data_IF_065059106218
#
_entry.id   IF_065059106218
#
_cell.length_a   1.000
_cell.length_b   1.000
_cell.length_c   1.000
_cell.angle_alpha   90.00
_cell.angle_beta   90.00
_cell.angle_gamma   90.00
#
_symmetry.space_group_name_H-M   'P 1'
#
loop_
_entity.id
_entity.type
_entity.pdbx_description
1 polymer ?
#
# COMPACT_ATOMS: atom_id res chain seq x y z
N UNK A 1 19.63 -10.10 4.04
CA UNK A 1 18.33 -9.41 3.52
C UNK A 1 18.70 -8.29 2.89
N UNK A 2 17.91 -7.97 1.83
CA UNK A 2 18.20 -6.44 0.09
C UNK A 2 16.48 -5.86 1.01
N UNK A 3 16.87 -4.93 0.87
CA UNK A 3 15.78 -4.05 1.25
C UNK A 3 14.74 -3.84 -0.23
N UNK A 4 13.44 -3.98 0.40
CA UNK A 4 12.94 -3.57 -1.30
C UNK A 4 11.48 -2.41 -1.15
N UNK A 5 11.61 -1.58 -1.89
CA UNK A 5 10.37 -0.79 -2.11
C UNK A 5 9.15 -1.16 -2.85
N UNK A 6 7.92 -1.33 -1.87
CA UNK A 6 6.76 -1.67 -2.56
C UNK A 6 5.78 -0.51 -2.48
N UNK A 7 4.77 -0.92 -3.46
CA UNK A 7 4.13 -0.06 -3.93
C UNK A 7 2.85 -0.38 -4.37
N UNK A 8 1.56 -0.28 -3.78
CA UNK A 8 0.44 -0.92 -4.21
C UNK A 8 -0.92 0.19 -4.40
N UNK A 9 -1.17 0.49 -5.49
CA UNK A 9 -1.80 1.93 -5.73
C UNK A 9 -3.03 1.13 -6.30
N UNK A 10 -4.10 1.90 -5.92
CA UNK A 10 -5.53 2.06 -6.01
C UNK A 10 -6.63 3.03 -6.74
N UNK A 11 -7.21 2.41 -7.68
CA UNK A 11 -8.21 3.46 -7.80
C UNK A 11 -9.17 3.34 -7.63
N UNK A 12 -10.03 4.57 -6.69
CA UNK A 12 -11.41 4.29 -5.76
C UNK A 12 -12.35 4.79 -6.96
N UNK A 13 -12.21 5.24 -8.56
CA UNK A 13 -13.09 5.63 -9.67
C UNK A 13 -14.25 6.60 -9.12
N UNK A 14 -13.03 7.25 -8.28
CA UNK A 14 -14.24 8.62 -7.95
C UNK A 14 -13.21 9.36 -6.49
N UNK A 15 -13.46 10.79 -6.64
CA UNK A 15 -12.43 11.17 -5.71
C UNK A 15 -12.57 10.90 -4.31
N UNK A 16 -11.63 10.71 -3.35
CA UNK A 16 -11.83 10.76 -2.20
C UNK A 16 -12.35 11.53 -0.86
N UNK A 17 -13.26 10.80 -0.28
CA UNK A 17 -14.07 12.14 0.48
C UNK A 17 -13.58 12.18 1.98
N UNK A 18 -13.59 13.06 2.80
CA UNK A 18 -12.88 13.71 4.24
C UNK A 18 -13.05 12.45 4.94
N UNK A 19 -13.92 11.43 5.02
CA UNK A 19 -14.11 10.41 5.75
C UNK A 19 -13.14 9.05 5.43
N UNK A 20 -13.25 9.03 3.83
CA UNK A 20 -11.96 8.01 3.38
C UNK A 20 -10.70 8.46 3.53
N UNK A 21 -10.44 10.07 3.64
CA UNK A 21 -8.91 10.57 4.10
C UNK A 21 -8.54 10.19 5.27
N UNK A 22 -9.64 10.64 6.14
CA UNK A 22 -9.35 10.87 7.59
C UNK A 22 -9.01 9.38 7.93
N UNK A 23 -9.83 8.15 7.13
CA UNK A 23 -9.33 7.23 7.48
C UNK A 23 -7.92 6.54 7.25
N UNK A 24 -7.58 6.98 6.31
CA UNK A 24 -6.42 6.65 4.83
C UNK A 24 -4.87 7.30 6.28
N UNK A 25 -5.50 8.41 6.84
CA UNK A 25 -4.08 9.25 8.46
C UNK A 25 -4.79 7.88 9.06
N UNK A 26 -5.08 7.05 9.81
CA UNK A 26 -5.13 6.32 10.20
C UNK A 26 -4.05 4.76 9.94
N UNK A 27 -4.54 4.68 8.97
CA UNK A 27 -4.39 3.56 8.30
C UNK A 27 -2.44 3.89 8.12
N UNK A 28 -2.44 5.48 7.77
CA UNK A 28 -0.71 5.70 7.57
C UNK A 28 0.01 5.61 9.27
N UNK A 29 -0.68 6.07 10.34
CA UNK A 29 -0.16 5.66 11.34
C UNK A 29 -0.29 4.46 12.17
N UNK A 30 -1.00 3.61 11.74
CA UNK A 30 -0.97 2.31 11.67
C UNK A 30 0.35 1.38 11.24
N UNK A 31 0.71 1.48 9.91
CA UNK A 31 1.77 0.98 8.97
C UNK A 31 3.04 2.22 9.36
N UNK A 32 3.20 2.64 10.27
CA UNK A 32 4.51 3.30 11.03
C UNK A 32 4.24 2.75 12.30
N UNK A 33 3.45 2.36 12.46
CA UNK A 33 3.36 1.28 14.27
C UNK A 33 3.68 -0.17 13.85
N UNK A 34 4.42 -0.53 12.40
CA UNK A 34 4.43 -2.17 12.16
C UNK A 34 6.09 -2.36 12.55
N UNK A 35 6.33 -3.03 13.51
CA UNK A 35 7.89 -3.44 13.38
C UNK A 35 8.47 -3.87 12.64
N UNK A 36 9.56 -3.39 12.04
CA UNK A 36 10.30 -3.67 10.75
C UNK A 36 9.88 -3.44 9.52
N UNK A 37 8.50 -2.48 9.13
CA UNK A 37 8.29 -1.49 7.99
C UNK A 37 8.23 -0.23 8.14
N UNK A 38 8.95 0.31 6.82
CA UNK A 38 8.80 1.75 6.69
C UNK A 38 7.71 2.25 6.12
N UNK A 39 6.32 2.14 6.41
CA UNK A 39 5.53 2.50 5.05
C UNK A 39 4.77 4.00 5.91
N UNK A 40 3.74 4.03 4.27
CA UNK A 40 3.36 5.61 4.53
C UNK A 40 2.00 5.17 3.73
N UNK A 41 1.18 5.95 3.27
CA UNK A 41 0.09 6.39 2.42
C UNK A 41 -0.20 7.84 1.60
N UNK A 42 -0.04 7.56 0.45
CA UNK A 42 -0.29 8.50 -0.77
C UNK A 42 -1.74 8.79 -1.07
N UNK A 43 -2.01 9.66 -1.23
CA UNK A 43 -3.42 10.22 -1.68
C UNK A 43 -2.88 11.16 -3.04
N UNK A 44 -3.87 10.96 -4.09
CA UNK A 44 -4.60 11.85 -4.27
C UNK A 44 -6.26 12.11 -4.72
N UNK A 45 -6.61 12.91 -4.24
CA UNK A 45 -7.77 13.16 -3.11
C UNK A 45 -9.04 13.43 -4.65
N UNK A 46 -8.49 14.36 -5.67
CA UNK A 46 -9.16 14.85 -6.54
C UNK A 46 -9.49 13.27 -7.78
N UNK A 47 -7.92 12.85 -8.19
CA UNK A 47 -8.11 12.10 -8.81
C UNK A 47 -8.53 10.34 -8.25
N UNK A 48 -8.57 10.50 -7.06
CA UNK A 48 -9.53 9.27 -6.16
C UNK A 48 -8.26 8.09 -6.28
N UNK A 49 -7.08 8.22 -6.12
CA UNK A 49 -5.62 7.52 -6.02
C UNK A 49 -5.16 7.54 -4.79
N UNK A 50 -5.12 6.00 -4.37
CA UNK A 50 -4.58 5.99 -3.21
C UNK A 50 -3.50 4.81 -3.36
N UNK A 51 -2.29 5.17 -2.68
CA UNK A 51 -1.07 4.61 -2.63
C UNK A 51 -0.74 4.37 -1.05
N UNK A 52 -0.35 2.59 -1.42
CA UNK A 52 0.26 2.46 0.08
C UNK A 52 1.68 2.16 -0.52
N UNK A 53 2.53 3.27 0.26
CA UNK A 53 3.97 2.61 -0.14
C UNK A 53 4.79 2.20 1.43
N UNK A 54 5.47 1.01 1.59
CA UNK A 54 6.56 0.22 2.13
C UNK A 54 7.83 0.44 1.97
N UNK A 55 9.07 0.00 2.75
CA UNK A 55 10.01 -0.25 2.42
C UNK A 55 10.71 -1.70 3.48
N UNK A 56 10.43 -2.81 2.69
CA UNK A 56 10.41 -4.41 3.65
C UNK A 56 11.81 -4.65 3.65
N UNK A 57 12.28 -5.49 4.46
CA UNK A 57 13.37 -6.61 4.57
C UNK A 57 12.91 -7.68 4.01
N UNK A 58 13.30 -8.27 2.68
CA UNK A 58 13.26 -9.77 2.53
C UNK A 58 14.28 -10.14 1.86
N UNK A 59 14.34 -11.57 1.44
CA UNK A 59 15.24 -12.31 0.68
C UNK A 59 14.86 -11.81 -0.78
N UNK A 60 14.16 -11.85 -1.42
CA UNK A 60 13.69 -11.94 -2.88
C UNK A 60 12.54 -10.74 -3.02
N UNK A 61 11.69 -10.78 -4.30
CA UNK A 61 10.84 -9.62 -4.70
C UNK A 61 9.35 -10.47 -4.00
N UNK A 62 8.98 -11.71 -3.83
CA UNK A 62 7.83 -12.00 -3.90
C UNK A 62 7.83 -12.37 -2.30
N UNK A 63 8.89 -12.35 -1.76
CA UNK A 63 8.35 -12.59 -0.01
C UNK A 63 8.18 -10.98 0.18
N UNK A 64 9.04 -9.85 -0.64
CA UNK A 64 8.84 -8.28 -0.23
C UNK A 64 7.35 -7.99 -0.27
N UNK A 65 6.74 -8.68 -1.41
CA UNK A 65 5.43 -8.41 -2.11
C UNK A 65 4.47 -8.95 -1.04
N UNK A 66 4.44 -10.48 -0.44
CA UNK A 66 3.90 -10.70 0.21
C UNK A 66 3.72 -10.04 1.59
N UNK A 67 4.95 -9.48 2.54
CA UNK A 67 4.86 -9.16 3.56
C UNK A 67 4.61 -7.78 3.66
N UNK A 68 4.65 -7.14 2.30
CA UNK A 68 3.74 -5.95 2.23
C UNK A 68 2.35 -5.67 2.50
N UNK A 69 2.05 -7.13 1.63
CA UNK A 69 0.23 -7.00 1.67
C UNK A 69 -0.12 -7.64 2.98
N UNK A 70 0.38 -8.57 3.60
CA UNK A 70 0.34 -8.52 5.13
C UNK A 70 0.11 -7.35 5.75
N UNK A 71 1.26 -6.13 6.20
CA UNK A 71 1.16 -5.34 6.83
C UNK A 71 0.72 -4.08 6.05
N UNK A 72 0.05 -4.17 4.88
CA UNK A 72 -1.04 -3.51 4.38
C UNK A 72 -2.25 -4.27 5.34
N UNK A 73 -2.80 -4.83 5.16
CA UNK A 73 -3.79 -6.07 5.89
C UNK A 73 -4.08 -5.55 7.27
N UNK A 74 -3.33 -5.34 7.77
CA UNK A 74 -2.69 -5.55 9.45
C UNK A 74 -2.55 -4.16 9.54
N UNK A 75 -2.77 -3.07 9.31
CA UNK A 75 -2.54 -0.94 8.93
C UNK A 75 -4.05 -1.31 9.12
N UNK A 76 -4.56 -1.58 7.86
CA UNK A 76 -6.19 -1.31 7.52
C UNK A 76 -6.78 -1.90 8.84
N UNK A 77 -6.81 -2.93 9.36
CA UNK A 77 -7.33 -3.77 10.12
C UNK A 77 -7.02 -2.75 11.60
N UNK A 78 -5.88 -2.18 11.99
CA UNK A 78 -5.70 -1.76 12.61
C UNK A 78 -6.41 -0.37 12.86
N UNK A 79 -6.46 0.49 11.97
CA UNK A 79 -7.12 1.76 11.88
C UNK A 79 -8.94 1.45 12.04
N UNK A 80 -9.27 0.46 12.34
CA UNK A 80 -10.76 -0.08 11.98
C UNK A 80 -11.33 -0.56 10.67
N UNK A 81 -10.61 -0.60 10.02
CA UNK A 81 -11.13 -1.13 8.54
C UNK A 81 -11.45 -2.98 8.54
N UNK A 82 -11.95 -3.06 7.68
CA UNK A 82 -12.35 -4.44 7.22
C UNK A 82 -12.10 -4.80 6.23
N UNK A 83 -11.15 -6.18 6.26
CA UNK A 83 -9.65 -6.77 5.68
C UNK A 83 -10.37 -8.38 4.70
N UNK A 84 -11.65 -8.89 5.42
CA UNK A 84 -12.34 -10.14 5.35
C UNK A 84 -12.73 -10.55 4.05
N UNK A 85 -13.00 -9.07 3.23
CA UNK A 85 -13.63 -9.26 1.80
C UNK A 85 -12.32 -9.11 0.63
N UNK A 86 -11.12 -9.81 1.43
CA UNK A 86 -9.95 -9.29 0.26
C UNK A 86 -9.40 -10.50 -0.09
N UNK A 87 -10.23 -11.53 -0.32
CA UNK A 87 -9.80 -12.86 -0.66
C UNK A 87 -10.37 -12.68 -2.13
N UNK A 88 -9.85 -13.10 -3.41
CA UNK A 88 -10.91 -12.98 -4.83
C UNK A 88 -11.04 -11.69 -5.38
N UNK A 89 -10.70 -9.96 -4.80
CA UNK A 89 -10.73 -9.11 -5.38
C UNK A 89 -9.52 -8.63 -6.39
N UNK A 90 -8.43 -9.26 -6.03
CA UNK A 90 -7.84 -8.96 -6.87
C UNK A 90 -7.66 -9.25 -8.55
N UNK A 91 -8.19 -10.62 -8.96
CA UNK A 91 -8.35 -10.25 -10.19
C UNK A 91 -9.48 -9.70 -10.99
N UNK A 92 -10.41 -8.82 -9.83
CA UNK A 92 -11.32 -7.80 -10.63
C UNK A 92 -10.71 -6.57 -11.06
N UNK A 93 -10.15 -5.93 -10.18
CA UNK A 93 -9.21 -4.64 -9.95
C UNK A 93 -8.23 -5.10 -10.69
N UNK A 94 -7.43 -5.84 -11.35
CA UNK A 94 -6.74 -6.38 -11.90
C UNK A 94 -7.45 -6.30 -13.68
N UNK A 95 -8.36 -6.75 -13.81
CA UNK A 95 -9.14 -6.35 -14.79
C UNK A 95 -9.86 -5.23 -15.35
N UNK A 96 -10.27 -4.36 -14.39
CA UNK A 96 -10.50 -3.47 -14.32
C UNK A 96 -9.44 -1.85 -14.89
N UNK A 97 -8.50 -2.37 -14.59
CA UNK A 97 -6.98 -1.66 -14.41
C UNK A 97 -7.17 -1.08 -13.22
N UNK A 98 -8.22 -0.82 -12.16
CA UNK A 98 -8.03 0.12 -11.02
C UNK A 98 -7.08 -0.30 -9.83
N UNK A 99 -5.93 -1.51 -10.21
CA UNK A 99 -4.57 -1.34 -9.44
C UNK A 99 -3.43 -1.60 -9.79
N UNK A 100 -2.45 -1.54 -9.21
CA UNK A 100 -1.45 -2.03 -9.77
C UNK A 100 -0.12 -2.07 -8.51
N UNK A 101 0.90 -2.99 -8.88
CA UNK A 101 1.93 -3.22 -7.83
C UNK A 101 2.75 -2.71 -8.35
N UNK A 102 4.13 -2.36 -7.35
CA UNK A 102 5.41 -2.07 -7.74
C UNK A 102 6.47 -2.98 -6.79
N UNK A 103 7.38 -3.50 -7.42
CA UNK A 103 8.11 -4.11 -6.65
C UNK A 103 9.76 -4.19 -6.72
N UNK A 104 10.35 -3.45 -6.22
CA UNK A 104 12.09 -2.87 -6.73
C UNK A 104 12.67 -3.04 -5.58
N UNK A 105 14.26 -3.16 -5.76
CA UNK A 105 15.16 -3.14 -4.98
C UNK A 105 15.24 -1.92 -4.24
N UNK A 106 15.45 -1.54 -3.10
CA UNK A 106 15.57 0.40 -3.04
C UNK A 106 16.43 0.46 -3.62
N UNK A 107 18.23 0.04 -3.42
CA UNK A 107 19.00 0.29 -3.95
C UNK A 107 18.93 1.05 -5.67
N UNK A 108 17.86 0.98 -6.00
CA UNK A 108 17.29 1.31 -7.42
C UNK A 108 16.06 1.98 -7.42
N UNK A 109 15.55 1.95 -6.01
CA UNK A 109 14.34 2.93 -6.17
C UNK A 109 14.54 4.75 -5.97
N UNK A 110 15.73 4.90 -5.82
CA UNK A 110 15.85 6.44 -5.76
C UNK A 110 15.10 7.70 -6.66
N UNK A 111 14.52 6.80 -8.00
CA UNK A 111 13.99 7.62 -8.94
C UNK A 111 12.13 7.69 -8.38
N UNK A 112 12.07 6.68 -7.58
CA UNK A 112 10.41 6.70 -7.34
C UNK A 112 10.10 6.74 -6.14
N UNK A 113 10.82 7.25 -5.15
CA UNK A 113 10.83 8.00 -3.87
C UNK A 113 10.20 9.13 -3.90
N UNK A 114 9.51 9.80 -5.19
CA UNK A 114 8.72 11.36 -4.97
C UNK A 114 7.12 10.73 -4.69
N UNK A 115 6.84 9.51 -4.20
CA UNK A 115 5.27 9.26 -4.32
C UNK A 115 5.04 8.63 -3.08
N UNK A 116 5.94 9.01 -1.67
CA UNK A 116 5.48 9.12 -0.76
C UNK A 116 6.42 10.24 0.12
#
# INVERSE_FOLDING_TARGET
MTSYYVEFSFDMGQPVDEALEAHLDDVAEALAAIADVDGDVGVDLKAGRVDLCMTINAENRDEASMKAFVAARTAVHAAGGQTGSWDGWLPELLEADKYRSMVTPSSLGRDYALGC
#
